data_IF_406354014378
#
_entry.id   IF_406354014378
#
_cell.length_a   1.000
_cell.length_b   1.000
_cell.length_c   1.000
_cell.angle_alpha   90.00
_cell.angle_beta   90.00
_cell.angle_gamma   90.00
#
_symmetry.space_group_name_H-M   'P 1'
#
loop_
_entity.id
_entity.type
_entity.pdbx_description
1 polymer ?
#
# COMPACT_ATOMS: atom_id res chain seq x y z
N UNK A 1 28.97 -55.14 50.32
CA UNK A 1 27.42 -54.27 49.45
C UNK A 1 27.42 -53.09 48.68
N UNK A 2 28.25 -53.00 47.86
CA UNK A 2 28.71 -51.64 46.77
C UNK A 2 27.25 -51.87 46.16
N UNK A 3 26.56 -50.82 45.89
CA UNK A 3 25.32 -50.25 45.08
C UNK A 3 26.45 -49.66 43.69
N UNK A 4 25.53 -49.85 43.07
CA UNK A 4 26.42 -49.70 41.54
C UNK A 4 26.63 -48.42 40.42
N UNK A 5 27.21 -47.76 40.50
CA UNK A 5 27.42 -46.71 39.53
C UNK A 5 26.86 -45.91 38.78
N UNK A 6 26.03 -47.28 37.51
CA UNK A 6 25.72 -46.82 36.54
C UNK A 6 24.00 -46.54 36.15
N UNK A 7 23.38 -47.11 37.79
CA UNK A 7 22.44 -45.80 37.24
C UNK A 7 22.42 -44.18 37.49
N UNK A 8 23.16 -43.82 38.63
CA UNK A 8 23.45 -42.28 38.98
C UNK A 8 23.92 -41.35 37.75
N UNK A 9 24.63 -42.39 36.58
CA UNK A 9 25.21 -41.97 35.15
C UNK A 9 24.07 -41.44 34.22
N UNK A 10 23.25 -42.54 34.10
CA UNK A 10 21.70 -42.30 32.68
C UNK A 10 20.86 -41.36 33.54
N UNK A 11 20.81 -41.51 34.85
CA UNK A 11 19.71 -40.30 35.27
C UNK A 11 20.45 -38.82 35.53
N UNK A 12 21.88 -38.24 35.54
CA UNK A 12 22.61 -37.02 35.24
C UNK A 12 22.55 -36.69 33.94
N UNK A 13 22.85 -37.64 32.44
CA UNK A 13 22.56 -37.35 31.44
C UNK A 13 20.80 -37.41 30.94
N UNK A 14 20.14 -38.11 31.43
CA UNK A 14 18.92 -37.33 31.31
C UNK A 14 18.12 -35.84 31.61
N UNK A 15 18.57 -35.62 33.06
CA UNK A 15 18.19 -34.60 33.24
C UNK A 15 19.02 -33.29 32.83
N UNK A 16 20.34 -33.62 32.47
CA UNK A 16 21.01 -32.43 31.69
C UNK A 16 20.79 -32.47 29.94
N UNK A 17 19.92 -33.40 29.80
CA UNK A 17 19.33 -33.12 28.08
C UNK A 17 17.99 -32.47 28.37
N UNK A 18 16.94 -32.69 29.35
CA UNK A 18 15.57 -31.94 29.72
C UNK A 18 16.12 -30.37 30.06
N UNK A 19 17.37 -30.34 30.95
CA UNK A 19 17.67 -28.66 31.46
C UNK A 19 17.76 -28.50 30.15
N UNK A 20 18.69 -28.62 29.23
CA UNK A 20 18.66 -28.31 28.05
C UNK A 20 18.02 -28.04 26.97
N UNK A 21 16.90 -28.92 26.50
CA UNK A 21 15.90 -28.42 25.90
C UNK A 21 14.55 -27.28 26.57
N UNK A 22 14.75 -27.51 28.00
CA UNK A 22 13.93 -26.25 28.62
C UNK A 22 14.85 -25.05 28.31
N UNK A 23 16.11 -25.39 28.30
CA UNK A 23 17.03 -23.94 28.22
C UNK A 23 16.52 -23.30 26.75
N UNK A 24 16.09 -24.07 25.66
CA UNK A 24 16.25 -24.28 24.63
C UNK A 24 14.87 -23.30 24.10
N UNK A 25 14.24 -24.03 24.69
CA UNK A 25 12.61 -23.09 24.38
C UNK A 25 12.49 -21.90 25.49
N UNK A 26 13.01 -22.06 26.70
CA UNK A 26 12.71 -20.36 27.45
C UNK A 26 13.42 -19.67 26.59
N UNK A 27 14.42 -19.79 25.75
CA UNK A 27 15.31 -18.84 24.43
C UNK A 27 14.75 -18.60 23.83
N UNK A 28 14.03 -19.54 23.10
CA UNK A 28 12.75 -19.20 21.70
C UNK A 28 11.66 -18.19 22.52
N UNK A 29 11.14 -18.74 23.49
CA UNK A 29 9.75 -17.98 24.09
C UNK A 29 10.33 -16.50 24.48
N UNK A 30 11.92 -16.22 24.86
CA UNK A 30 11.74 -14.85 24.84
C UNK A 30 12.04 -14.50 23.60
N UNK A 31 12.71 -14.63 22.53
CA UNK A 31 12.83 -13.87 21.19
C UNK A 31 11.57 -13.95 20.63
N UNK A 32 10.72 -14.76 20.49
CA UNK A 32 9.18 -14.74 20.09
C UNK A 32 8.79 -13.90 20.82
N UNK A 33 8.92 -13.47 22.21
CA UNK A 33 8.60 -12.12 22.91
C UNK A 33 8.93 -11.07 22.51
N UNK A 34 10.56 -10.84 22.37
CA UNK A 34 10.89 -9.88 21.98
C UNK A 34 10.55 -9.52 20.33
N UNK A 35 10.50 -10.27 19.48
CA UNK A 35 9.78 -10.38 18.14
C UNK A 35 8.60 -9.93 17.94
N UNK A 36 7.30 -10.20 18.80
CA UNK A 36 5.99 -9.24 19.17
C UNK A 36 6.42 -8.28 19.59
N UNK A 37 6.98 -7.96 20.94
CA UNK A 37 7.15 -6.44 20.98
C UNK A 37 7.40 -5.60 19.75
N UNK A 38 8.44 -5.99 19.39
CA UNK A 38 8.76 -4.89 18.22
C UNK A 38 8.15 -4.75 17.09
N UNK A 39 7.33 -5.67 16.73
CA UNK A 39 6.35 -5.44 15.95
C UNK A 39 5.05 -4.78 16.04
N UNK A 40 5.30 -4.73 17.40
CA UNK A 40 4.19 -4.15 18.53
C UNK A 40 4.39 -2.26 18.31
N UNK A 41 5.54 -1.92 18.38
CA UNK A 41 6.45 -1.03 18.34
C UNK A 41 6.31 -0.61 17.25
N UNK A 42 6.58 -1.38 16.36
CA UNK A 42 6.44 -0.73 14.42
C UNK A 42 5.29 -0.65 13.90
N UNK A 43 4.52 -1.08 14.35
CA UNK A 43 2.93 -0.91 14.61
C UNK A 43 1.82 0.63 15.02
N UNK A 44 2.57 1.01 16.17
CA UNK A 44 2.19 1.59 16.53
C UNK A 44 3.13 3.26 15.76
N UNK A 45 4.24 2.85 15.42
CA UNK A 45 4.73 3.91 14.98
C UNK A 45 4.55 4.21 13.30
N UNK A 46 3.77 3.31 12.98
CA UNK A 46 3.09 3.65 11.56
C UNK A 46 2.23 4.19 12.20
N UNK A 47 1.24 3.67 12.56
CA UNK A 47 -0.15 4.37 13.07
C UNK A 47 0.14 5.59 13.29
N UNK A 48 1.02 6.39 14.25
CA UNK A 48 1.50 7.75 14.43
C UNK A 48 1.74 8.59 13.29
N UNK A 49 3.00 7.72 12.91
CA UNK A 49 3.16 8.18 11.32
C UNK A 49 2.22 8.87 10.37
N UNK A 50 0.99 7.76 10.07
CA UNK A 50 -0.29 7.82 9.44
C UNK A 50 -1.26 8.78 9.65
N UNK A 51 -1.66 9.11 11.06
CA UNK A 51 -1.64 10.63 11.84
C UNK A 51 -1.28 11.70 12.00
N UNK A 52 -0.13 11.73 11.47
CA UNK A 52 0.63 13.03 11.11
C UNK A 52 0.79 13.74 9.69
N UNK A 53 0.27 12.24 8.77
CA UNK A 53 0.17 12.77 7.26
C UNK A 53 -1.45 12.95 6.78
N UNK A 54 -1.96 12.35 7.67
CA UNK A 54 -3.57 12.51 7.64
C UNK A 54 -4.17 13.91 7.83
N UNK A 55 -5.13 14.14 6.48
CA UNK A 55 -5.86 15.63 6.85
C UNK A 55 -7.15 15.39 8.20
N UNK A 56 -6.99 16.22 9.08
CA UNK A 56 -7.42 15.82 10.05
C UNK A 56 -8.75 15.88 10.18
N UNK A 57 -9.41 14.65 11.32
CA UNK A 57 -10.92 14.60 10.62
C UNK A 57 -11.87 15.53 10.41
N UNK A 58 -12.24 16.58 11.01
CA UNK A 58 -12.80 17.47 11.06
C UNK A 58 -12.83 18.51 9.93
N UNK A 59 -11.79 18.15 9.01
CA UNK A 59 -11.51 18.75 7.71
C UNK A 59 -11.47 18.19 6.73
N UNK A 60 -12.21 16.50 6.85
CA UNK A 60 -11.67 15.81 5.84
C UNK A 60 -13.53 16.14 5.00
N UNK A 61 -13.22 16.10 3.54
CA UNK A 61 -14.58 15.90 2.60
C UNK A 61 -15.12 15.00 2.92
N UNK A 62 -16.23 14.62 1.61
CA UNK A 62 -16.75 13.53 1.21
C UNK A 62 -16.27 13.70 -0.40
N UNK A 63 -16.40 11.99 -0.44
CA UNK A 63 -16.20 11.36 -1.89
C UNK A 63 -17.62 11.20 -1.98
N UNK A 64 -18.39 12.07 -3.40
CA UNK A 64 -19.50 12.25 -3.20
C UNK A 64 -19.95 10.67 -4.29
N UNK A 65 -21.05 10.13 -4.46
CA UNK A 65 -21.30 9.26 -5.02
C UNK A 65 -22.90 9.54 -5.95
N UNK A 66 -22.79 9.11 -7.17
CA UNK A 66 -23.95 8.85 -8.13
C UNK A 66 -24.53 7.76 -8.01
N UNK A 67 -24.83 7.09 -8.96
CA UNK A 67 -25.70 5.72 -8.81
C UNK A 67 -25.05 4.85 -8.40
N UNK A 68 -25.03 4.51 -7.15
CA UNK A 68 -24.24 3.55 -5.94
C UNK A 68 -25.45 1.81 -5.89
N UNK A 69 -24.87 0.91 -6.26
CA UNK A 69 -25.65 -1.03 -6.17
C UNK A 69 -25.32 -0.86 -4.70
N UNK A 70 -26.77 -1.00 -3.88
CA UNK A 70 -26.51 -1.18 -2.40
C UNK A 70 -26.04 -2.25 -1.70
N UNK A 71 -25.39 -3.26 -2.77
CA UNK A 71 -24.76 -4.44 -2.36
C UNK A 71 -23.38 -3.67 -2.12
N UNK A 72 -22.68 -3.30 -2.18
CA UNK A 72 -21.29 -2.38 -2.59
C UNK A 72 -21.05 -1.27 -1.43
N UNK A 73 -22.46 -0.99 -0.84
CA UNK A 73 -22.40 0.75 -0.32
C UNK A 73 -21.11 0.33 1.25
N UNK A 74 -21.47 -0.62 1.47
CA UNK A 74 -20.09 -0.88 3.24
C UNK A 74 -18.83 -1.11 2.81
N UNK A 75 -18.43 -1.86 2.00
CA UNK A 75 -17.07 -1.95 1.06
C UNK A 75 -16.69 -0.94 0.39
N UNK A 76 -17.33 0.10 -0.25
CA UNK A 76 -17.26 1.64 -0.96
C UNK A 76 -17.11 2.69 0.07
N UNK A 77 -17.57 3.20 1.26
CA UNK A 77 -17.28 3.39 2.48
C UNK A 77 -16.76 3.46 2.86
N UNK A 78 -15.77 2.45 3.13
CA UNK A 78 -14.79 2.28 3.48
C UNK A 78 -13.54 2.66 2.77
N UNK A 79 -13.54 2.08 1.88
CA UNK A 79 -12.44 2.81 0.80
C UNK A 79 -12.47 4.59 0.36
N UNK A 80 -13.76 5.08 0.40
CA UNK A 80 -13.68 5.91 0.71
C UNK A 80 -13.58 7.15 2.10
N UNK A 81 -13.37 6.55 2.86
CA UNK A 81 -13.18 7.10 3.79
C UNK A 81 -11.57 6.71 3.91
N UNK A 82 -10.80 6.05 3.85
CA UNK A 82 -8.90 6.20 3.22
C UNK A 82 -8.86 6.85 2.51
N UNK A 83 -9.96 7.40 1.56
CA UNK A 83 -9.00 8.03 0.76
C UNK A 83 -9.27 9.66 1.20
N UNK A 84 -10.07 9.79 2.12
CA UNK A 84 -10.56 10.90 2.95
C UNK A 84 -9.60 11.57 3.58
N UNK A 85 -8.84 10.26 4.33
CA UNK A 85 -7.71 10.55 5.21
C UNK A 85 -6.32 11.51 4.44
N UNK A 86 -6.25 11.39 3.21
CA UNK A 86 -5.32 11.97 2.36
C UNK A 86 -5.18 13.01 1.37
N UNK A 87 -6.60 13.31 1.10
CA UNK A 87 -7.05 14.03 -0.23
C UNK A 87 -7.81 14.96 0.50
N UNK A 88 -7.66 16.32 -0.22
CA UNK A 88 -8.72 17.81 0.48
C UNK A 88 -9.56 17.66 -0.23
N UNK A 89 -10.86 18.34 0.41
CA UNK A 89 -11.82 18.40 0.26
C UNK A 89 -11.99 19.08 -1.59
N UNK A 90 -11.80 20.08 -1.36
CA UNK A 90 -11.88 20.55 -2.80
C UNK A 90 -11.33 19.01 -4.22
N UNK A 91 -10.37 18.72 -4.03
CA UNK A 91 -10.07 17.49 -4.99
C UNK A 91 -11.01 15.86 -4.79
N UNK A 92 -11.79 15.92 -4.18
CA UNK A 92 -12.67 14.96 -4.09
C UNK A 92 -13.59 14.70 -5.19
N UNK A 93 -13.20 13.37 -6.00
CA UNK A 93 -14.40 13.35 -7.22
C UNK A 93 -15.77 12.97 -6.80
N UNK A 94 -16.60 13.76 -7.90
CA UNK A 94 -17.78 12.71 -8.15
C UNK A 94 -17.44 11.30 -8.27
N UNK A 95 -18.14 10.15 -8.66
CA UNK A 95 -17.67 8.85 -8.71
C UNK A 95 -19.51 8.17 -9.07
N UNK A 96 -19.31 7.77 -10.18
CA UNK A 96 -20.44 6.49 -10.15
C UNK A 96 -20.00 4.96 -9.53
N UNK A 97 -20.74 4.21 -9.32
CA UNK A 97 -20.21 2.41 -8.95
C UNK A 97 -21.13 1.76 -9.69
N UNK A 98 -20.88 0.56 -10.34
CA UNK A 98 -20.94 -0.33 -10.43
C UNK A 98 -20.90 -1.62 -10.60
N UNK A 99 -21.39 -2.36 -9.98
CA UNK A 99 -21.62 -4.06 -9.40
C UNK A 99 -20.70 -5.02 -10.85
N UNK A 100 -19.56 -5.53 -10.55
CA UNK A 100 -19.04 -6.36 -11.60
C UNK A 100 -18.40 -7.56 -10.90
N UNK A 101 -19.49 -8.72 -10.88
CA UNK A 101 -18.73 -10.02 -10.02
C UNK A 101 -17.18 -10.31 -10.57
N UNK A 102 -16.56 -11.04 -9.72
CA UNK A 102 -15.11 -11.55 -9.87
C UNK A 102 -14.24 -10.93 -10.67
N UNK A 103 -14.53 -9.63 -10.74
CA UNK A 103 -13.32 -8.34 -11.45
C UNK A 103 -12.31 -7.49 -10.41
N UNK A 104 -11.36 -7.69 -10.49
CA UNK A 104 -10.32 -6.38 -9.72
C UNK A 104 -11.45 -5.38 -10.11
N UNK A 105 -11.29 -4.12 -9.07
CA UNK A 105 -11.46 -2.88 -9.24
C UNK A 105 -11.13 -2.29 -10.35
N UNK A 106 -11.46 -1.47 -10.93
CA UNK A 106 -11.42 -0.95 -11.94
C UNK A 106 -11.85 0.89 -11.72
N UNK A 107 -11.55 1.73 -12.34
CA UNK A 107 -11.67 2.85 -12.56
C UNK A 107 -11.79 3.29 -13.92
N UNK A 108 -12.98 3.84 -15.18
CA UNK A 108 -13.08 3.99 -16.45
C UNK A 108 -14.38 5.35 -16.57
N UNK A 109 -13.60 6.41 -17.01
CA UNK A 109 -14.97 7.08 -17.35
C UNK A 109 -15.83 7.80 -16.37
N UNK A 110 -15.46 8.35 -15.05
CA UNK A 110 -15.90 8.25 -13.35
C UNK A 110 -16.79 7.27 -13.24
N UNK A 111 -16.82 6.34 -14.08
CA UNK A 111 -17.47 4.67 -13.04
C UNK A 111 -16.36 4.06 -12.22
N UNK A 112 -16.33 3.76 -11.25
CA UNK A 112 -15.75 2.09 -10.18
C UNK A 112 -16.61 1.06 -10.64
N UNK A 113 -15.98 0.03 -11.19
CA UNK A 113 -16.33 -0.98 -11.33
C UNK A 113 -15.86 -2.13 -10.62
N UNK A 114 -16.30 -2.46 -9.36
CA UNK A 114 -16.18 -3.44 -8.28
C UNK A 114 -16.99 -4.34 -7.90
N UNK A 115 -16.14 -5.79 -7.35
CA UNK A 115 -16.77 -6.69 -6.99
C UNK A 115 -17.61 -6.18 -4.86
N UNK A 116 -17.87 -7.33 -4.29
CA UNK A 116 -18.16 -6.31 -3.14
C UNK A 116 -16.64 -7.29 -1.92
N UNK A 117 -16.01 -8.33 -2.65
CA UNK A 117 -14.84 -8.49 -2.00
C UNK A 117 -13.83 -7.44 -1.60
N UNK A 118 -13.57 -6.78 -2.89
CA UNK A 118 -12.47 -5.30 -3.13
C UNK A 118 -12.15 -4.88 -2.03
N UNK A 119 -10.86 -5.06 -1.84
CA UNK A 119 -10.24 -4.20 -1.14
C UNK A 119 -10.26 -3.05 -1.22
N UNK A 120 -10.51 -2.86 0.33
CA UNK A 120 -10.38 -0.68 0.19
C UNK A 120 -9.30 -0.26 -0.11
N UNK A 121 -7.83 -0.23 0.19
CA UNK A 121 -6.91 0.18 -0.39
C UNK A 121 -6.95 -0.10 -2.16
N UNK A 122 -7.50 -0.54 -2.49
CA UNK A 122 -8.17 -0.80 -3.90
C UNK A 122 -8.95 -0.16 -4.58
N UNK A 123 -9.99 0.23 -3.38
CA UNK A 123 -11.59 1.42 -4.30
C UNK A 123 -10.54 2.96 -4.18
N UNK A 124 -9.82 2.91 -2.93
CA UNK A 124 -8.93 4.15 -2.65
C UNK A 124 -7.71 4.57 -3.90
N UNK A 125 -7.39 3.70 -5.06
CA UNK A 125 -6.68 3.62 -5.51
C UNK A 125 -7.71 3.72 -7.05
N UNK A 126 -9.15 3.53 -7.29
CA UNK A 126 -9.51 3.81 -8.22
C UNK A 126 -10.94 5.22 -8.03
N UNK A 127 -11.09 5.80 -7.07
CA UNK A 127 -11.16 7.03 -6.15
C UNK A 127 -10.39 8.25 -6.80
N UNK A 128 -8.76 7.21 -6.50
CA UNK A 128 -7.81 8.54 -7.06
C UNK A 128 -7.70 8.39 -8.41
N UNK A 129 -7.91 7.77 -9.31
CA UNK A 129 -8.17 7.94 -10.14
C UNK A 129 -9.20 9.11 -11.06
N UNK A 130 -10.51 9.00 -10.35
CA UNK A 130 -11.30 10.12 -10.59
C UNK A 130 -10.83 11.34 -10.00
N UNK A 131 -10.05 11.39 -8.93
CA UNK A 131 -8.91 12.80 -8.23
C UNK A 131 -8.47 13.39 -9.17
N UNK A 132 -7.55 12.42 -10.03
CA UNK A 132 -6.75 12.95 -11.19
C UNK A 132 -7.59 13.06 -12.51
N UNK A 133 -8.45 12.12 -12.72
CA UNK A 133 -9.13 12.72 -14.19
C UNK A 133 -9.75 14.24 -14.26
N UNK A 134 -10.62 14.31 -12.94
CA UNK A 134 -11.46 15.25 -12.86
C UNK A 134 -10.27 16.75 -12.32
N UNK A 135 -9.18 16.74 -12.36
CA UNK A 135 -8.60 17.86 -11.85
C UNK A 135 -7.83 18.29 -12.71
N UNK A 136 -7.75 19.15 -14.07
CA UNK A 136 -6.68 19.20 -14.65
C UNK A 136 -5.29 19.48 -14.48
N UNK A 137 -5.21 20.53 -13.19
CA UNK A 137 -4.03 20.58 -12.67
C UNK A 137 -3.35 19.32 -12.02
N UNK A 138 -3.89 18.76 -11.10
CA UNK A 138 -3.77 17.82 -10.53
C UNK A 138 -2.80 16.56 -11.55
N UNK A 139 -3.57 16.26 -12.71
CA UNK A 139 -3.45 15.57 -13.86
C UNK A 139 -1.71 16.15 -14.14
N UNK A 140 -1.89 16.94 -14.48
CA UNK A 140 -0.57 18.21 -15.15
C UNK A 140 0.49 17.93 -14.55
N UNK A 141 0.43 18.06 -12.88
CA UNK A 141 1.11 17.78 -12.02
C UNK A 141 2.00 16.28 -12.16
N UNK A 142 0.97 15.25 -11.87
CA UNK A 142 1.28 13.83 -11.87
C UNK A 142 2.25 13.49 -13.46
N UNK A 143 1.94 13.93 -14.86
CA UNK A 143 2.47 14.12 -15.71
C UNK A 143 3.57 14.48 -15.81
N UNK A 144 4.15 15.82 -15.01
CA UNK A 144 5.29 16.86 -15.22
C UNK A 144 6.31 15.90 -14.08
N UNK A 145 5.28 15.21 -12.82
CA UNK A 145 6.56 14.43 -12.24
C UNK A 145 7.06 12.89 -12.63
N UNK A 146 6.01 12.38 -13.61
CA UNK A 146 6.64 11.66 -14.19
C UNK A 146 7.58 11.34 -14.99
N UNK A 147 7.63 12.16 -15.79
CA UNK A 147 8.60 12.84 -16.97
C UNK A 147 9.89 13.63 -16.47
N UNK A 148 9.67 13.83 -15.28
CA UNK A 148 11.01 14.78 -14.15
C UNK A 148 11.92 13.75 -13.85
N UNK A 149 10.56 12.62 -13.81
CA UNK A 149 11.47 11.34 -12.67
C UNK A 149 12.25 10.17 -13.84
N UNK A 150 11.37 9.90 -15.07
CA UNK A 150 12.18 9.38 -15.87
C UNK A 150 12.87 10.03 -16.63
N UNK A 151 13.46 11.48 -16.83
CA UNK A 151 14.30 12.34 -17.57
C UNK A 151 14.53 12.24 -19.40
N UNK A 152 15.53 11.24 -19.72
CA UNK A 152 15.17 10.65 -21.01
C UNK A 152 15.09 8.94 -21.37
N UNK A 153 14.53 8.74 -20.31
CA UNK A 153 14.48 7.32 -20.36
C UNK A 153 13.81 6.74 -21.29
N UNK A 154 13.59 6.12 -22.46
CA UNK A 154 12.42 5.47 -23.00
C UNK A 154 11.28 4.73 -22.40
N UNK A 155 10.25 4.84 -22.31
CA UNK A 155 9.33 3.86 -21.96
C UNK A 155 9.26 2.29 -22.17
N UNK A 156 9.41 1.13 -21.58
CA UNK A 156 9.83 -0.30 -21.61
C UNK A 156 8.57 -1.07 -21.88
N UNK A 157 8.48 -1.93 -22.15
CA UNK A 157 7.18 -2.58 -21.97
C UNK A 157 6.72 -3.17 -20.05
N UNK A 158 5.66 -2.90 -19.79
CA UNK A 158 5.57 -3.25 -18.30
C UNK A 158 5.27 -4.65 -17.94
N UNK A 159 5.44 -5.46 -18.51
CA UNK A 159 5.85 -7.05 -18.87
C UNK A 159 7.24 -7.56 -18.87
N UNK A 160 8.20 -6.37 -19.23
CA UNK A 160 9.51 -7.13 -19.41
C UNK A 160 10.20 -6.75 -18.33
N UNK A 161 10.17 -5.02 -17.40
CA UNK A 161 10.13 -4.92 -16.42
C UNK A 161 9.85 -5.71 -15.17
N UNK A 162 8.64 -5.92 -15.32
CA UNK A 162 8.00 -6.46 -14.00
C UNK A 162 7.61 -8.23 -13.99
N UNK A 163 8.42 -8.96 -15.19
CA UNK A 163 8.38 -10.33 -15.61
C UNK A 163 6.89 -11.09 -15.66
N UNK A 164 5.70 -10.33 -15.62
CA UNK A 164 4.63 -10.86 -15.68
C UNK A 164 3.79 -11.13 -17.13
N UNK A 165 3.58 -12.47 -17.41
CA UNK A 165 2.53 -12.51 -18.37
C UNK A 165 1.09 -11.28 -18.57
N UNK A 166 0.52 -11.31 -17.27
CA UNK A 166 -0.64 -10.79 -17.12
C UNK A 166 -0.88 -9.43 -17.96
N UNK A 167 -0.38 -8.91 -17.84
CA UNK A 167 0.02 -7.42 -18.53
C UNK A 167 0.34 -7.45 -20.16
N UNK A 168 -0.22 -6.47 -20.59
CA UNK A 168 -0.76 -6.82 -22.29
C UNK A 168 0.67 -6.29 -22.77
N UNK A 169 0.44 -7.13 -24.10
CA UNK A 169 2.01 -6.53 -25.00
C UNK A 169 1.60 -4.88 -25.04
N UNK A 170 0.77 -4.24 -25.25
CA UNK A 170 1.20 -2.68 -25.27
C UNK A 170 1.08 -2.11 -24.61
N UNK A 171 1.10 -2.35 -23.46
CA UNK A 171 1.06 -1.90 -21.93
C UNK A 171 2.89 -1.26 -21.58
N UNK A 172 3.17 0.13 -21.68
CA UNK A 172 4.69 1.05 -20.96
C UNK A 172 4.99 1.02 -20.17
N UNK A 173 5.73 1.09 -19.59
CA UNK A 173 6.00 2.34 -18.05
C UNK A 173 7.55 2.52 -18.58
N UNK A 174 7.76 3.77 -17.87
CA UNK A 174 9.07 4.42 -17.38
C UNK A 174 9.58 3.57 -16.16
N UNK A 175 10.82 2.88 -16.31
CA UNK A 175 11.34 2.34 -15.23
C UNK A 175 11.63 3.11 -13.68
N UNK A 176 12.47 4.00 -14.01
CA UNK A 176 13.06 5.22 -12.76
C UNK A 176 13.97 4.15 -12.28
N UNK A 177 13.25 4.51 -10.69
CA UNK A 177 13.81 3.68 -9.67
C UNK A 177 12.83 2.97 -8.47
N UNK A 178 11.29 3.15 -9.43
CA UNK A 178 10.48 3.25 -8.31
C UNK A 178 10.22 2.03 -7.53
N UNK A 179 10.83 0.56 -8.32
CA UNK A 179 10.85 -0.72 -7.48
C UNK A 179 11.89 -0.63 -6.95
N UNK A 180 13.66 -0.19 -6.84
CA UNK A 180 14.47 -0.03 -6.08
C UNK A 180 14.01 0.82 -4.75
N UNK A 181 13.21 1.81 -4.93
CA UNK A 181 12.17 2.97 -4.11
C UNK A 181 11.37 2.38 -2.84
N UNK A 182 11.27 1.22 -3.47
CA UNK A 182 10.18 0.14 -1.98
C UNK A 182 9.03 0.78 -2.86
N UNK A 183 8.24 0.47 -3.86
CA UNK A 183 7.32 0.45 -4.94
C UNK A 183 7.54 -0.62 -6.31
N UNK A 184 7.09 -0.51 -7.32
CA UNK A 184 6.88 -1.05 -8.54
C UNK A 184 6.83 -0.31 -10.07
N UNK A 185 7.06 -0.78 -10.81
CA UNK A 185 7.29 -0.71 -12.07
C UNK A 185 6.16 -0.41 -12.78
N UNK A 186 4.85 -0.49 -11.92
CA UNK A 186 3.61 -0.28 -12.14
C UNK A 186 3.47 0.87 -12.52
N UNK A 187 4.28 1.87 -11.34
CA UNK A 187 3.81 3.63 -10.66
C UNK A 187 4.51 4.17 -12.01
N UNK A 188 5.33 3.47 -12.92
CA UNK A 188 5.60 4.45 -14.70
C UNK A 188 4.92 4.05 -15.77
N UNK A 189 3.77 3.29 -15.21
CA UNK A 189 2.86 3.37 -16.05
C UNK A 189 2.80 4.37 -17.23
N UNK A 190 2.77 4.29 -18.24
CA UNK A 190 1.99 5.37 -19.24
C UNK A 190 1.29 4.88 -19.81
N UNK A 191 0.38 6.00 -19.85
CA UNK A 191 -1.34 6.15 -19.92
C UNK A 191 -1.85 6.95 -21.58
N UNK A 192 -0.34 7.92 -22.37
CA UNK A 192 -0.39 8.72 -23.26
C UNK A 192 -0.94 9.73 -23.26
N UNK A 193 -0.49 10.09 -21.80
CA UNK A 193 -0.91 11.56 -21.21
C UNK A 193 -2.30 11.42 -21.02
N UNK A 194 -3.66 10.83 -20.57
CA UNK A 194 -4.45 10.18 -20.13
C UNK A 194 -4.51 10.25 -18.20
N UNK A 195 -3.96 9.68 -17.64
CA UNK A 195 -3.40 9.23 -16.28
C UNK A 195 -2.01 8.91 -15.98
N UNK A 196 -2.03 9.10 -14.88
CA UNK A 196 -0.78 8.08 -14.05
C UNK A 196 -1.09 6.95 -13.39
N UNK A 197 -0.15 6.00 -12.85
CA UNK A 197 -0.25 5.54 -11.71
C UNK A 197 -0.10 5.90 -10.06
N UNK A 198 1.09 7.47 -10.60
CA UNK A 198 1.41 8.45 -9.13
C UNK A 198 0.39 8.09 -8.23
N UNK A 199 -0.41 8.84 -8.55
CA UNK A 199 -1.42 9.30 -7.11
C UNK A 199 -2.01 8.41 -6.68
N UNK A 200 -2.61 7.27 -7.31
CA UNK A 200 -2.75 5.95 -6.64
C UNK A 200 -2.16 5.37 -6.00
N UNK A 201 -0.75 4.97 -6.66
CA UNK A 201 0.10 4.11 -6.31
C UNK A 201 1.01 4.91 -4.62
N UNK A 202 0.90 5.92 -5.12
CA UNK A 202 1.38 7.16 -3.98
C UNK A 202 0.53 7.18 -2.52
N UNK A 203 -1.08 7.38 -2.55
CA UNK A 203 -1.82 6.91 -1.64
C UNK A 203 -1.82 5.71 -0.85
N UNK A 204 -1.70 4.56 -1.58
CA UNK A 204 -1.52 3.03 -0.92
C UNK A 204 -0.51 3.18 -0.32
N UNK A 205 0.66 3.58 -0.52
CA UNK A 205 2.27 4.12 -0.16
C UNK A 205 1.98 4.79 1.31
N UNK A 206 1.26 6.24 1.18
CA UNK A 206 0.80 6.42 2.96
C UNK A 206 0.07 5.99 3.65
N UNK A 207 -1.04 5.11 3.12
CA UNK A 207 -1.70 4.36 3.92
C UNK A 207 -0.56 3.48 4.41
N UNK A 208 -0.12 2.42 3.82
CA UNK A 208 0.77 1.43 4.28
C UNK A 208 1.57 1.82 4.70
N UNK A 209 2.54 2.62 4.60
CA UNK A 209 3.65 2.17 5.71
C UNK A 209 4.53 3.70 5.45
N UNK A 210 3.79 5.23 6.14
CA UNK A 210 4.38 6.18 5.23
C UNK A 210 5.90 6.71 6.01
N UNK A 211 6.35 6.12 6.87
CA UNK A 211 7.73 6.09 7.54
C UNK A 211 8.78 5.30 6.45
N UNK A 212 7.85 3.95 5.67
CA UNK A 212 9.20 3.65 4.26
C UNK A 212 9.14 4.22 3.54
N UNK A 213 7.71 5.00 3.28
CA UNK A 213 7.76 5.85 1.97
C UNK A 213 8.42 7.09 1.96
N UNK A 214 8.69 7.53 2.89
CA UNK A 214 9.39 8.64 3.72
C UNK A 214 10.77 8.72 3.29
N UNK A 215 11.24 7.17 4.02
CA UNK A 215 12.54 7.34 4.18
C UNK A 215 13.29 6.47 2.81
N UNK A 216 12.65 5.96 1.88
CA UNK A 216 12.64 5.11 0.50
C UNK A 216 12.74 6.35 -0.70
N UNK A 217 11.54 6.96 -0.12
CA UNK A 217 11.29 7.93 -1.78
C UNK A 217 10.88 9.26 -1.13
N UNK A 218 11.64 9.86 -0.40
CA UNK A 218 11.18 11.64 0.23
C UNK A 218 10.66 12.49 -0.80
N UNK A 219 11.10 12.14 -2.06
CA UNK A 219 10.72 13.29 -3.47
C UNK A 219 9.32 12.59 -3.88
N UNK A 220 9.02 11.47 -3.90
CA UNK A 220 7.75 10.95 -4.07
C UNK A 220 6.95 11.28 -3.26
N UNK A 221 7.00 10.65 -1.76
CA UNK A 221 6.33 10.76 -0.63
C UNK A 221 5.86 12.66 -0.54
N UNK A 222 6.56 14.10 -0.73
CA UNK A 222 6.33 15.28 -0.86
C UNK A 222 5.46 15.56 -1.96
N UNK A 223 5.61 15.19 -3.46
CA UNK A 223 4.67 15.22 -4.09
C UNK A 223 3.28 14.76 -4.02
N UNK A 224 3.35 13.60 -3.42
CA UNK A 224 1.39 13.36 -3.40
C UNK A 224 0.88 14.47 -2.22
N UNK A 225 2.14 14.46 -1.53
CA UNK A 225 1.15 15.30 0.10
C UNK A 225 1.02 17.00 -0.53
N UNK A 226 2.22 17.08 -1.42
CA UNK A 226 1.45 18.73 -2.02
C UNK A 226 0.47 18.32 -3.13
N UNK A 227 0.33 17.67 -3.85
CA UNK A 227 -0.79 17.23 -4.58
C UNK A 227 -2.11 17.13 -4.82
N UNK A 228 -2.04 16.00 -3.30
CA UNK A 228 -3.24 15.67 -2.89
C UNK A 228 -4.28 16.54 -1.66
N UNK A 229 -3.29 17.40 -0.64
CA UNK A 229 -3.08 18.29 -0.01
C UNK A 229 -3.42 19.27 0.23
N UNK A 230 -2.80 19.93 -0.77
CA UNK A 230 -2.16 21.36 -1.17
C UNK A 230 -2.82 21.83 -2.44
N UNK A 231 -3.91 21.91 -2.89
CA UNK A 231 -4.36 22.35 -3.94
C UNK A 231 -4.60 23.76 -4.51
#
# INVERSE_FOLDING_TARGET
MVRRPQQDFETAQSNEKAAAINGTNAEFLKARKAMVKAENTLNQMIENARREVEIPQHERGQVAFGSVDSRLHTTLEAGARLTTRYTHAALLPKVDVAYRSSERPAYKDGVIRMDVSAAESKIMHEITHGTEEKNPAVLAAALAFLRYRAGTEQPKRLRDLTGREDYRLDEYAYEDQFAARGGDHYMGKDYGGRGTELLTRGIERLHANPVEFMQNDPEYFRFILQTLQHP
#
